data_IF_604059041222
#
_entry.id   IF_604059041222
#
_cell.length_a   1.000
_cell.length_b   1.000
_cell.length_c   1.000
_cell.angle_alpha   90.00
_cell.angle_beta   90.00
_cell.angle_gamma   90.00
#
_symmetry.space_group_name_H-M   'P 1'
#
loop_
_entity.id
_entity.type
_entity.pdbx_description
1 polymer ?
#
# COMPACT_ATOMS: atom_id res chain seq x y z
N UNK A 1 1.41 5.42 12.33
CA UNK A 1 0.24 5.74 12.11
C UNK A 1 -0.17 5.20 13.41
N UNK A 2 0.35 4.79 14.14
CA UNK A 2 -0.36 4.18 15.48
C UNK A 2 -0.52 4.91 16.81
N UNK A 3 0.85 5.89 17.10
CA UNK A 3 0.78 6.97 17.98
C UNK A 3 -0.57 8.04 17.20
N UNK A 4 -1.43 8.29 16.72
CA UNK A 4 -2.13 9.36 16.46
C UNK A 4 -3.75 8.67 16.30
N UNK A 5 -3.92 7.26 16.57
CA UNK A 5 -4.95 6.34 16.68
C UNK A 5 -5.86 6.76 17.79
N UNK A 6 -5.13 7.58 19.13
CA UNK A 6 -5.73 7.65 20.45
C UNK A 6 -6.35 9.09 19.79
N UNK A 7 -6.13 9.88 19.42
CA UNK A 7 -6.47 10.94 18.43
C UNK A 7 -7.91 10.90 17.45
N UNK A 8 -7.77 10.43 16.48
CA UNK A 8 -8.76 10.13 16.26
C UNK A 8 -10.22 9.48 16.24
N UNK A 9 -10.32 9.13 17.64
CA UNK A 9 -11.37 9.19 18.47
C UNK A 9 -11.61 10.31 18.45
N UNK A 10 -11.39 11.07 19.08
CA UNK A 10 -12.06 12.42 18.83
C UNK A 10 -13.06 13.34 17.75
N UNK A 11 -12.95 13.01 16.44
CA UNK A 11 -13.45 12.93 15.20
C UNK A 11 -15.05 12.23 15.19
N UNK A 12 -15.31 13.09 14.82
CA UNK A 12 -16.79 12.47 14.61
C UNK A 12 -16.96 11.67 12.81
N UNK A 13 -15.79 11.80 11.95
CA UNK A 13 -15.72 11.10 11.03
C UNK A 13 -14.12 10.63 10.67
N UNK A 14 -13.58 10.14 11.79
CA UNK A 14 -12.07 10.06 11.37
C UNK A 14 -11.71 9.23 10.09
N UNK A 15 -10.86 9.67 9.11
CA UNK A 15 -10.44 9.47 7.99
C UNK A 15 -8.56 9.05 8.00
N UNK A 16 -8.12 7.77 7.38
CA UNK A 16 -6.97 7.70 6.83
C UNK A 16 -7.18 7.32 5.67
N UNK A 17 -5.83 8.23 4.98
CA UNK A 17 -5.47 8.03 3.55
C UNK A 17 -3.94 8.18 3.29
N UNK A 18 -4.08 6.58 3.13
CA UNK A 18 -2.48 6.09 2.67
C UNK A 18 -2.64 6.28 1.07
N UNK A 19 -1.17 7.23 0.71
CA UNK A 19 -0.86 7.17 -0.44
C UNK A 19 -0.26 5.82 -1.02
N UNK A 20 -0.45 5.27 -1.53
CA UNK A 20 0.44 4.21 -2.38
C UNK A 20 0.28 4.04 -3.56
N UNK A 21 0.67 2.94 -4.63
CA UNK A 21 0.75 3.16 -6.22
C UNK A 21 0.06 2.02 -6.49
N UNK A 22 -0.61 1.78 -7.85
CA UNK A 22 -1.24 0.69 -8.35
C UNK A 22 -0.10 -0.46 -8.56
N UNK A 23 1.39 -0.15 -8.53
CA UNK A 23 2.15 -0.99 -9.07
C UNK A 23 2.36 -2.38 -7.86
N UNK A 24 1.86 -1.96 -6.84
CA UNK A 24 1.47 -2.33 -5.38
C UNK A 24 0.54 -3.33 -5.16
N UNK A 25 -0.49 -3.63 -6.33
CA UNK A 25 -1.91 -4.68 -6.14
C UNK A 25 -1.15 -6.33 -6.74
N UNK A 26 -1.80 -6.90 -5.90
CA UNK A 26 -1.18 -8.18 -5.81
C UNK A 26 -1.18 -9.03 -6.47
N UNK A 27 -2.00 -8.36 -7.81
CA UNK A 27 -1.42 -9.27 -9.56
C UNK A 27 -0.57 -8.93 -10.08
N UNK A 28 0.32 -7.53 -9.52
CA UNK A 28 1.64 -7.20 -9.85
C UNK A 28 2.89 -8.06 -9.21
N UNK A 29 2.36 -8.54 -8.20
CA UNK A 29 3.66 -9.31 -7.03
C UNK A 29 3.97 -10.68 -7.93
N UNK A 30 4.82 -10.61 -7.84
CA UNK A 30 5.63 -11.65 -8.93
C UNK A 30 6.05 -12.60 -7.86
N UNK A 31 6.31 -12.23 -6.27
CA UNK A 31 7.07 -13.62 -5.43
C UNK A 31 5.73 -13.95 -5.01
N UNK A 32 6.01 -15.47 -5.28
CA UNK A 32 4.70 -16.07 -4.67
C UNK A 32 4.57 -16.00 -2.91
N UNK A 33 5.02 -15.97 -2.97
CA UNK A 33 5.49 -15.70 -0.98
C UNK A 33 4.84 -14.61 -0.39
N UNK A 34 5.27 -13.33 -1.00
CA UNK A 34 4.97 -12.33 -0.46
C UNK A 34 3.62 -11.95 -1.13
N UNK A 35 2.96 -12.77 -2.31
CA UNK A 35 2.00 -12.10 -2.88
C UNK A 35 1.04 -13.51 -1.62
N UNK A 36 1.48 -14.87 -1.56
CA UNK A 36 0.28 -15.38 -0.91
C UNK A 36 0.40 -14.98 0.83
N UNK A 37 1.13 -14.13 1.16
CA UNK A 37 1.10 -14.06 2.80
C UNK A 37 0.27 -12.16 2.62
N UNK A 38 0.34 -11.61 1.54
CA UNK A 38 -0.27 -10.62 1.74
C UNK A 38 -1.96 -9.95 1.07
N UNK A 39 -1.94 -11.59 0.18
CA UNK A 39 -3.37 -11.90 -0.31
C UNK A 39 -4.55 -12.47 1.08
N UNK A 40 -4.28 -13.25 2.03
CA UNK A 40 -4.77 -13.54 2.92
C UNK A 40 -5.23 -12.74 4.16
N UNK A 41 -5.90 -12.26 3.74
CA UNK A 41 -6.35 -11.10 5.16
C UNK A 41 -7.31 -11.66 5.97
N UNK A 42 -7.83 -12.71 6.30
CA UNK A 42 -8.31 -13.50 7.19
C UNK A 42 -7.25 -14.03 8.21
N UNK A 43 -6.17 -14.27 7.58
CA UNK A 43 -5.00 -14.20 8.48
C UNK A 43 -3.98 -13.63 8.85
N UNK A 44 -3.92 -12.66 8.31
CA UNK A 44 -2.56 -11.33 8.20
C UNK A 44 -2.95 -10.28 9.37
N UNK A 45 -1.82 -10.51 10.23
CA UNK A 45 -1.20 -9.60 11.12
C UNK A 45 -0.14 -8.92 11.02
N UNK A 46 0.67 -8.26 12.05
CA UNK A 46 1.26 -7.30 11.85
C UNK A 46 2.93 -8.18 11.60
N UNK A 47 2.95 -8.97 12.22
CA UNK A 47 4.17 -10.17 12.57
C UNK A 47 4.56 -11.10 11.09
N UNK A 48 3.15 -11.04 10.09
CA UNK A 48 3.36 -11.57 8.85
C UNK A 48 3.88 -10.39 8.01
N UNK A 49 3.44 -9.77 7.66
CA UNK A 49 3.28 -8.36 7.08
C UNK A 49 5.29 -7.77 7.17
N UNK A 50 5.28 -7.71 8.50
CA UNK A 50 7.01 -7.92 8.90
C UNK A 50 8.06 -8.36 8.54
N UNK A 51 7.60 -10.24 8.69
CA UNK A 51 8.28 -10.90 7.81
C UNK A 51 8.24 -11.05 5.95
N UNK A 52 7.25 -10.52 5.33
CA UNK A 52 7.65 -10.69 4.35
C UNK A 52 8.98 -9.32 3.88
N UNK A 53 8.57 -8.00 4.75
CA UNK A 53 9.49 -7.16 4.73
C UNK A 53 11.23 -8.06 5.00
N UNK A 54 11.01 -8.40 5.78
CA UNK A 54 11.84 -9.27 6.53
C UNK A 54 13.08 -9.92 5.37
N UNK A 55 11.75 -11.07 4.92
CA UNK A 55 12.50 -12.12 3.55
C UNK A 55 12.94 -10.83 2.31
N UNK A 56 12.23 -9.79 2.14
CA UNK A 56 12.87 -9.34 0.90
C UNK A 56 13.84 -8.61 1.23
N UNK A 57 14.38 -7.96 2.64
CA UNK A 57 15.81 -7.35 2.45
C UNK A 57 16.80 -8.65 2.78
N UNK A 58 16.43 -9.58 3.37
CA UNK A 58 17.65 -10.53 3.16
C UNK A 58 17.54 -11.36 1.73
N UNK A 59 16.70 -11.43 0.80
CA UNK A 59 16.84 -11.62 -0.06
C UNK A 59 17.39 -10.46 -1.04
N UNK A 60 17.08 -9.20 -0.69
CA UNK A 60 17.70 -7.94 -1.52
C UNK A 60 19.70 -7.83 -1.33
N UNK A 61 19.77 -8.23 0.06
CA UNK A 61 21.34 -7.91 0.16
C UNK A 61 21.90 -9.07 -0.14
N UNK A 62 21.10 -10.43 -0.19
CA UNK A 62 21.98 -11.73 -0.43
C UNK A 62 22.17 -11.38 -1.90
N UNK A 63 21.28 -10.88 -3.34
CA UNK A 63 21.37 -10.81 -4.55
C UNK A 63 23.07 -9.35 -4.17
N UNK A 64 22.35 -8.15 -3.81
CA UNK A 64 23.60 -7.26 -3.65
C UNK A 64 25.06 -7.96 -3.70
N UNK A 65 25.45 -9.16 -2.44
CA UNK A 65 26.22 -9.84 -2.14
C UNK A 65 26.70 -10.64 -3.15
N UNK A 66 26.18 -11.07 -4.75
CA UNK A 66 26.50 -12.18 -5.27
C UNK A 66 26.25 -13.06 -4.96
N UNK A 67 25.88 -13.67 -3.70
CA UNK A 67 25.87 -14.93 -2.97
C UNK A 67 24.30 -15.97 -3.43
N UNK A 68 23.37 -15.25 -4.06
CA UNK A 68 22.30 -15.54 -4.51
C UNK A 68 22.68 -15.91 -6.07
N UNK A 69 23.00 -17.51 -6.31
CA UNK A 69 22.56 -18.41 -7.37
C UNK A 69 21.02 -17.99 -7.02
N UNK A 70 20.42 -17.50 -8.24
CA UNK A 70 18.89 -17.58 -8.27
C UNK A 70 18.34 -18.88 -7.76
N UNK A 71 17.89 -18.79 -6.56
CA UNK A 71 17.35 -19.91 -5.64
C UNK A 71 16.16 -20.40 -6.41
N UNK A 72 15.98 -20.46 -7.85
CA UNK A 72 14.74 -20.69 -9.05
C UNK A 72 13.93 -19.55 -8.74
N UNK A 73 13.77 -18.61 -8.31
CA UNK A 73 12.64 -17.59 -7.91
C UNK A 73 13.03 -16.85 -9.48
N UNK A 74 11.94 -16.82 -10.15
CA UNK A 74 12.25 -15.99 -11.30
C UNK A 74 12.43 -15.05 -11.09
N UNK A 75 11.76 -14.03 -10.51
CA UNK A 75 11.45 -12.26 -10.66
C UNK A 75 11.70 -11.70 -9.19
N UNK A 76 12.37 -10.43 -9.34
CA UNK A 76 12.24 -10.12 -8.15
C UNK A 76 11.23 -8.37 -8.13
N UNK A 77 10.54 -8.46 -7.55
CA UNK A 77 9.96 -7.20 -7.54
C UNK A 77 10.47 -6.03 -6.66
N UNK A 78 10.04 -4.48 -7.09
CA UNK A 78 10.95 -3.69 -6.58
C UNK A 78 10.78 -3.25 -5.40
N UNK A 79 11.59 -2.93 -4.43
CA UNK A 79 11.75 -2.24 -2.77
C UNK A 79 10.54 -1.11 -2.86
N UNK A 80 10.44 0.06 -4.07
CA UNK A 80 8.95 0.49 -4.15
C UNK A 80 7.82 -0.64 -4.13
N UNK A 81 7.56 -1.45 -4.75
CA UNK A 81 6.46 -2.23 -5.20
C UNK A 81 6.04 -3.46 -3.64
N UNK A 82 7.23 -3.54 -3.24
CA UNK A 82 6.80 -4.26 -2.27
C UNK A 82 6.29 -3.62 -0.80
N UNK A 83 7.10 -2.43 -0.49
CA UNK A 83 6.76 -1.26 0.45
C UNK A 83 5.31 -0.70 0.47
N UNK A 84 4.87 -0.90 -1.01
CA UNK A 84 3.54 -0.03 -1.04
C UNK A 84 2.70 -1.27 -1.13
N UNK A 85 2.80 -2.55 -1.65
CA UNK A 85 2.36 -3.47 -1.28
C UNK A 85 2.25 -4.06 0.57
N UNK A 86 3.09 -3.73 1.03
CA UNK A 86 3.04 -3.50 2.81
C UNK A 86 1.99 -2.86 3.22
N UNK A 87 2.32 -1.48 2.76
CA UNK A 87 1.24 -0.38 2.86
C UNK A 87 -0.16 -0.99 2.54
N UNK A 88 -0.69 -1.58 1.38
CA UNK A 88 -1.59 -2.11 1.41
C UNK A 88 -2.46 -3.03 1.99
N UNK A 89 -1.29 -3.83 2.78
CA UNK A 89 -1.86 -4.67 3.53
C UNK A 89 -2.14 -4.14 5.10
N UNK A 90 -1.00 -3.70 5.32
CA UNK A 90 -1.58 -2.83 6.93
C UNK A 90 -2.71 -2.26 6.54
N UNK A 91 -3.37 -1.25 5.84
CA UNK A 91 -4.35 -0.52 5.72
C UNK A 91 -5.53 -1.32 5.43
N UNK A 92 -5.57 -2.92 4.71
CA UNK A 92 -6.55 -3.42 5.21
C UNK A 92 -7.04 -3.95 6.60
N UNK A 93 -5.76 -4.41 7.07
CA UNK A 93 -5.39 -5.51 8.58
C UNK A 93 -6.25 -3.87 9.33
N UNK A 94 -5.56 -2.94 9.30
CA UNK A 94 -6.23 -2.11 10.09
C UNK A 94 -7.87 -1.33 9.78
N UNK A 95 -8.10 -1.40 8.96
CA UNK A 95 -9.66 -1.39 8.64
C UNK A 95 -10.45 -1.99 9.21
N UNK A 96 -10.22 -3.20 9.16
CA UNK A 96 -10.84 -4.88 10.11
C UNK A 96 -10.49 -4.18 11.66
N UNK A 97 -9.53 -3.92 12.13
CA UNK A 97 -9.31 -3.65 13.71
C UNK A 97 -9.84 -2.39 14.00
N UNK A 98 -10.66 -1.28 13.44
CA UNK A 98 -10.83 -0.13 13.67
C UNK A 98 -11.72 0.18 12.80
N UNK A 99 -12.81 -0.81 13.00
CA UNK A 99 -13.97 -0.29 11.97
C UNK A 99 -14.74 1.21 11.94
N UNK A 100 -14.67 1.72 12.88
CA UNK A 100 -15.18 3.35 13.11
C UNK A 100 -14.44 4.34 12.20
N UNK A 101 -12.86 3.90 12.03
CA UNK A 101 -11.77 4.47 11.10
C UNK A 101 -11.91 4.29 9.97
N UNK A 102 -12.36 5.42 8.66
CA UNK A 102 -12.23 5.22 7.61
C UNK A 102 -10.95 4.92 6.79
N UNK A 103 -10.54 4.22 6.61
CA UNK A 103 -9.26 3.64 6.28
C UNK A 103 -8.92 3.19 5.12
N UNK A 104 -8.22 3.79 3.67
CA UNK A 104 -8.14 3.38 2.62
C UNK A 104 -6.58 3.65 2.15
N UNK A 105 -6.69 3.06 1.11
CA UNK A 105 -5.54 3.45 -0.04
C UNK A 105 -5.51 3.91 -1.24
N UNK A 106 -4.77 5.02 -1.84
CA UNK A 106 -5.29 5.51 -3.05
C UNK A 106 -3.76 5.77 -4.11
N UNK A 107 -3.90 5.64 -5.32
CA UNK A 107 -3.03 5.62 -6.09
C UNK A 107 -2.91 7.05 -6.38
N UNK A 108 -2.07 7.90 -6.58
CA UNK A 108 -2.72 9.31 -7.16
C UNK A 108 -2.15 9.19 -8.59
N UNK A 109 -1.60 8.64 -9.00
CA UNK A 109 -1.49 8.01 -10.54
C UNK A 109 0.12 8.82 -11.31
N UNK A 110 0.09 8.66 -12.14
CA UNK A 110 2.13 9.15 -12.89
C UNK A 110 2.03 10.66 -12.75
N UNK A 111 2.76 11.39 -11.49
CA UNK A 111 2.22 12.40 -11.18
C UNK A 111 4.23 12.93 -11.50
N UNK A 112 3.26 14.26 -12.49
CA UNK A 112 4.90 14.91 -12.52
C UNK A 112 5.61 15.56 -10.86
N UNK A 113 6.67 14.83 -10.36
CA UNK A 113 7.29 15.45 -9.22
C UNK A 113 8.91 15.05 -9.34
N UNK A 114 9.68 15.20 -8.17
CA UNK A 114 10.93 14.55 -8.45
C UNK A 114 11.35 13.07 -8.25
N UNK A 115 10.36 12.34 -7.76
CA UNK A 115 10.29 11.10 -7.51
C UNK A 115 10.59 10.30 -8.84
N UNK A 116 9.81 11.08 -9.60
CA UNK A 116 9.73 10.73 -11.30
C UNK A 116 10.57 12.02 -12.10
N UNK A 117 11.70 12.21 -11.52
CA UNK A 117 12.33 13.47 -12.47
C UNK A 117 11.21 14.56 -13.12
N UNK A 118 10.23 14.76 -12.45
CA UNK A 118 9.23 15.69 -13.04
C UNK A 118 8.79 14.88 -14.59
N UNK A 119 8.64 13.73 -14.43
CA UNK A 119 7.81 13.32 -15.61
C UNK A 119 6.84 12.64 -14.84
N UNK A 120 5.38 12.87 -15.75
CA UNK A 120 3.88 12.14 -15.79
C UNK A 120 2.97 12.77 -16.49
N UNK A 121 2.32 12.10 -16.56
CA UNK A 121 0.98 12.03 -17.15
C UNK A 121 -0.24 13.18 -16.58
N UNK A 122 -0.30 13.40 -15.58
CA UNK A 122 -0.91 14.43 -14.18
C UNK A 122 0.18 15.68 -13.64
N UNK A 123 -0.17 16.74 -13.15
CA UNK A 123 0.29 17.18 -12.62
C UNK A 123 -0.30 17.98 -11.30
N UNK A 124 0.88 18.04 -10.53
CA UNK A 124 0.81 18.10 -8.43
C UNK A 124 -0.57 18.36 -8.04
N UNK A 125 -0.93 19.11 -9.04
CA UNK A 125 -2.79 19.74 -8.54
C UNK A 125 -3.51 18.80 -8.50
N UNK A 126 -4.03 18.41 -9.95
CA UNK A 126 -4.27 16.79 -10.47
C UNK A 126 -4.59 16.22 -9.54
N UNK A 127 -3.56 15.85 -8.70
CA UNK A 127 -2.99 14.34 -7.88
C UNK A 127 -3.39 14.45 -6.74
N UNK A 128 -3.77 15.73 -6.21
CA UNK A 128 -3.85 16.52 -4.49
C UNK A 128 -5.39 16.74 -4.71
N UNK A 129 -6.18 17.25 -5.82
CA UNK A 129 -7.35 17.06 -5.67
C UNK A 129 -7.78 15.90 -6.01
N UNK A 130 -7.34 15.01 -6.52
CA UNK A 130 -7.75 13.41 -6.52
C UNK A 130 -7.47 12.64 -4.93
N UNK A 131 -6.73 13.39 -4.36
CA UNK A 131 -6.24 13.10 -3.08
C UNK A 131 -7.38 14.06 -1.94
N UNK A 132 -7.64 14.90 -1.82
CA UNK A 132 -8.47 15.57 -1.19
C UNK A 132 -10.35 15.36 -1.11
N UNK A 133 -10.67 14.77 -2.66
CA UNK A 133 -11.90 14.66 -2.99
C UNK A 133 -11.88 13.23 -2.41
N UNK A 134 -10.99 12.43 -2.12
CA UNK A 134 -11.37 10.65 -1.74
C UNK A 134 -11.26 11.32 0.08
N UNK A 135 -10.03 11.97 0.78
CA UNK A 135 -10.15 12.27 1.97
C UNK A 135 -11.25 12.87 2.53
N UNK A 136 -12.36 12.99 1.67
CA UNK A 136 -13.54 13.92 2.35
C UNK A 136 -14.48 12.83 1.99
N UNK A 137 -14.53 12.42 1.38
CA UNK A 137 -15.32 11.10 0.93
C UNK A 137 -16.27 10.99 2.85
N UNK A 138 -17.24 11.51 2.96
CA UNK A 138 -18.22 10.92 4.53
C UNK A 138 -18.85 10.13 4.61
N UNK A 139 -19.23 9.51 3.32
CA UNK A 139 -19.68 7.89 3.02
C UNK A 139 -19.13 6.87 4.04
N UNK A 140 -20.01 6.06 5.26
CA UNK A 140 -19.31 5.87 6.13
C UNK A 140 -19.31 4.32 6.19
N UNK A 141 -19.60 3.66 4.74
CA UNK A 141 -19.36 2.41 3.98
C UNK A 141 -17.85 2.29 3.30
N UNK A 142 -17.31 3.28 2.82
CA UNK A 142 -16.18 2.86 2.45
C UNK A 142 -14.54 3.10 3.38
N UNK A 143 -14.45 1.67 3.45
CA UNK A 143 -13.07 1.10 4.72
C UNK A 143 -12.60 0.12 3.90
N UNK A 144 -11.06 0.04 4.22
CA UNK A 144 -10.17 -1.13 3.56
C UNK A 144 -9.96 -1.03 2.07
N UNK A 145 -10.49 -0.20 1.28
CA UNK A 145 -10.87 -0.13 -0.44
C UNK A 145 -9.45 0.95 -0.95
N UNK A 146 -9.29 -0.07 -2.11
CA UNK A 146 -8.01 0.95 -2.95
C UNK A 146 -8.82 1.89 -3.73
N UNK A 147 -8.23 3.41 -3.79
CA UNK A 147 -8.91 4.11 -4.89
C UNK A 147 -7.59 4.46 -6.10
N UNK A 148 -8.39 4.66 -6.68
CA UNK A 148 -7.81 5.68 -8.53
C UNK A 148 -8.24 6.91 -8.64
N UNK A 149 -7.78 7.83 -9.61
CA UNK A 149 -8.63 8.69 -9.73
C UNK A 149 -10.04 8.04 -11.01
N UNK A 150 -9.74 7.27 -11.51
CA UNK A 150 -11.09 6.41 -12.49
C UNK A 150 -11.79 5.66 -11.47
N UNK A 151 -12.01 5.67 -9.73
CA UNK A 151 -12.64 4.96 -9.27
C UNK A 151 -11.80 3.91 -8.11
N UNK A 152 -12.90 2.93 -7.59
CA UNK A 152 -12.30 1.93 -6.62
C UNK A 152 -11.89 0.74 -7.17
N UNK A 153 -10.86 -0.20 -7.11
CA UNK A 153 -10.57 -1.12 -7.48
C UNK A 153 -9.78 -1.90 -6.64
N UNK A 154 -9.86 -3.44 -6.86
CA UNK A 154 -9.61 -4.68 -6.24
C UNK A 154 -8.35 -4.31 -5.81
N UNK A 155 -7.34 -4.50 -4.39
CA UNK A 155 -6.37 -5.02 -3.75
C UNK A 155 -5.53 -5.86 -4.46
#
# INVERSE_FOLDING_TARGET
MEALIPLLHFSSSPTILNVSSQFALLKNIQNEFTRGVLSDIESLNKEKIDEVIEEFLKDFKELKEGSLKIKGRPNYDSAYTVSKAAVNAYTRLLATKLPNVHMNCVCPGFVKTDINNNLGTLSVDEAAETLANIALLTDGATSGLFFTKDGVIPF
#
